data_IF_815765949952
#
_entry.id   IF_815765949952
#
_cell.length_a   1.000
_cell.length_b   1.000
_cell.length_c   1.000
_cell.angle_alpha   90.00
_cell.angle_beta   90.00
_cell.angle_gamma   90.00
#
_symmetry.space_group_name_H-M   'P 1'
#
loop_
_entity.id
_entity.type
_entity.pdbx_description
1 polymer ?
#
# COMPACT_ATOMS: atom_id res chain seq x y z
N UNK A 1 31.93 8.07 10.02
CA UNK A 1 31.17 8.56 8.98
C UNK A 1 31.15 8.02 7.90
N UNK A 2 32.14 6.75 7.37
CA UNK A 2 32.46 6.04 6.48
C UNK A 2 31.30 4.24 6.58
N UNK A 3 31.25 3.67 7.86
CA UNK A 3 30.61 3.07 7.98
C UNK A 3 28.70 3.15 8.46
N UNK A 4 28.71 4.20 8.74
CA UNK A 4 27.08 4.61 8.71
C UNK A 4 26.83 4.64 6.87
N UNK A 5 27.74 4.86 6.04
CA UNK A 5 27.20 4.97 4.69
C UNK A 5 27.21 3.79 4.09
N UNK A 6 28.18 3.09 4.28
CA UNK A 6 27.93 1.52 4.22
C UNK A 6 27.53 0.63 4.26
N UNK A 7 26.73 0.76 5.51
CA UNK A 7 25.65 0.40 6.11
C UNK A 7 23.95 0.00 5.91
N UNK A 8 24.26 1.69 5.37
CA UNK A 8 22.67 2.15 4.30
C UNK A 8 23.19 1.46 3.61
N UNK A 9 23.94 1.35 2.72
CA UNK A 9 24.29 0.61 1.19
C UNK A 9 23.68 -0.75 1.39
N UNK A 10 24.18 -1.67 2.58
CA UNK A 10 23.59 -3.18 2.57
C UNK A 10 22.27 -2.91 2.85
N UNK A 11 21.51 -2.53 4.31
CA UNK A 11 20.51 -2.40 4.13
C UNK A 11 19.54 -2.06 2.74
N UNK A 12 19.62 -0.82 2.17
CA UNK A 12 19.48 -0.54 0.78
C UNK A 12 19.28 -2.11 -0.23
N UNK A 13 20.44 -2.40 -0.31
CA UNK A 13 20.54 -3.46 -1.07
C UNK A 13 19.72 -5.06 -0.62
N UNK A 14 19.85 -5.42 0.47
CA UNK A 14 19.49 -6.52 0.86
C UNK A 14 17.68 -5.77 0.93
N UNK A 15 16.88 -4.74 0.97
CA UNK A 15 15.68 -4.50 1.03
C UNK A 15 15.13 -4.71 -0.51
N UNK A 16 15.78 -4.45 -1.64
CA UNK A 16 15.95 -4.23 -3.29
C UNK A 16 15.78 -5.88 -3.46
N UNK A 17 16.84 -6.66 -2.92
CA UNK A 17 16.80 -8.13 -3.01
C UNK A 17 15.58 -8.86 -2.08
N UNK A 18 15.29 -8.52 -1.23
CA UNK A 18 14.03 -9.02 -0.51
C UNK A 18 12.89 -8.69 -1.41
N UNK A 19 12.58 -7.28 -1.70
CA UNK A 19 11.40 -7.20 -3.06
C UNK A 19 11.29 -7.97 -4.16
N UNK A 20 12.71 -8.14 -5.17
CA UNK A 20 12.89 -9.06 -5.88
C UNK A 20 12.61 -10.51 -5.89
N UNK A 21 13.00 -11.01 -4.63
CA UNK A 21 12.34 -12.43 -4.39
C UNK A 21 11.62 -12.33 -4.45
N UNK A 22 10.45 -11.74 -3.40
CA UNK A 22 9.03 -11.43 -3.35
C UNK A 22 8.12 -11.45 -4.99
N UNK A 23 8.70 -10.30 -5.29
CA UNK A 23 8.22 -10.08 -6.88
C UNK A 23 8.36 -11.15 -7.70
N UNK A 24 9.25 -12.21 -7.51
CA UNK A 24 9.79 -13.27 -8.50
C UNK A 24 9.04 -14.92 -8.21
N UNK A 25 8.83 -15.03 -6.66
CA UNK A 25 8.29 -15.74 -5.66
C UNK A 25 6.50 -15.41 -6.44
N UNK A 26 5.98 -14.34 -6.01
CA UNK A 26 4.84 -14.04 -6.66
C UNK A 26 4.22 -14.11 -7.48
N UNK A 27 5.38 -14.29 -9.06
CA UNK A 27 5.03 -14.30 -9.91
C UNK A 27 4.31 -15.42 -10.59
N UNK A 28 5.92 -16.63 -9.96
CA UNK A 28 6.29 -17.59 -10.46
C UNK A 28 5.29 -19.08 -10.16
N UNK A 29 5.22 -18.99 -8.80
CA UNK A 29 4.49 -19.67 -7.70
C UNK A 29 2.59 -19.74 -7.99
N UNK A 30 2.23 -21.32 -7.98
CA UNK A 30 0.94 -21.72 -8.20
C UNK A 30 0.24 -21.41 -6.58
N UNK A 31 -1.11 -21.68 -7.16
CA UNK A 31 -1.99 -21.62 -5.51
C UNK A 31 -1.58 -22.50 -4.63
N UNK A 32 -1.09 -23.45 -4.85
CA UNK A 32 -0.56 -24.31 -3.71
C UNK A 32 0.72 -23.98 -3.35
N UNK A 33 1.68 -23.13 -3.43
CA UNK A 33 2.78 -22.46 -3.00
C UNK A 33 2.46 -21.10 -2.67
N UNK A 34 1.23 -20.38 -2.83
CA UNK A 34 0.93 -19.17 -2.68
C UNK A 34 -0.18 -19.65 -1.09
N UNK A 35 -0.25 -20.92 -0.76
CA UNK A 35 -1.83 -21.12 0.14
C UNK A 35 -1.43 -19.80 1.69
N UNK A 36 -0.05 -20.04 1.89
CA UNK A 36 0.82 -19.01 3.51
C UNK A 36 -0.11 -17.40 3.17
N UNK A 37 -0.56 -17.26 2.00
CA UNK A 37 -1.54 -15.74 1.33
C UNK A 37 -2.79 -15.96 1.68
N UNK A 38 -3.04 -16.86 0.53
CA UNK A 38 -4.49 -17.04 0.13
C UNK A 38 -4.83 -17.36 1.52
N UNK A 39 -4.77 -18.33 2.01
CA UNK A 39 -5.27 -19.27 3.61
C UNK A 39 -6.34 -18.29 4.37
N UNK A 40 -5.14 -17.17 4.92
CA UNK A 40 -5.78 -16.32 5.69
C UNK A 40 -6.75 -15.19 5.23
N UNK A 41 -6.09 -15.07 4.13
CA UNK A 41 -7.04 -14.31 2.98
C UNK A 41 -8.53 -14.68 2.76
N UNK A 42 -8.70 -15.76 2.33
CA UNK A 42 -9.89 -16.44 2.26
C UNK A 42 -10.83 -16.63 3.35
N UNK A 43 -10.08 -16.84 4.50
CA UNK A 43 -10.71 -16.99 5.88
C UNK A 43 -11.12 -15.66 6.32
N UNK A 44 -10.66 -14.35 6.11
CA UNK A 44 -10.74 -12.95 6.18
C UNK A 44 -11.68 -12.46 5.29
N UNK A 45 -12.13 -12.70 4.54
CA UNK A 45 -12.96 -12.64 3.26
C UNK A 45 -14.54 -13.74 3.73
N UNK A 46 -14.21 -14.68 4.23
CA UNK A 46 -15.27 -15.28 5.09
C UNK A 46 -16.23 -14.30 6.17
N UNK A 47 -15.36 -14.04 7.06
CA UNK A 47 -15.44 -13.22 7.94
C UNK A 47 -16.18 -12.10 7.49
N UNK A 48 -15.56 -11.45 6.88
CA UNK A 48 -16.11 -9.98 5.94
C UNK A 48 -17.73 -10.48 5.34
N UNK A 49 -17.28 -10.89 4.73
CA UNK A 49 -18.58 -11.38 3.51
C UNK A 49 -19.67 -12.79 3.77
N UNK A 50 -19.69 -13.19 4.93
CA UNK A 50 -20.46 -14.18 4.88
C UNK A 50 -20.19 -15.49 4.04
N UNK A 51 -19.05 -15.80 3.44
CA UNK A 51 -19.05 -16.74 2.28
C UNK A 51 -17.64 -17.30 2.69
N UNK A 52 -18.65 -18.41 2.75
CA UNK A 52 -17.87 -19.82 2.83
C UNK A 52 -16.71 -20.15 1.72
N UNK A 53 -15.59 -20.61 1.31
CA UNK A 53 -14.72 -21.11 0.59
C UNK A 53 -14.09 -22.52 0.93
N UNK A 54 -13.75 -23.31 0.07
CA UNK A 54 -13.23 -24.13 -0.33
C UNK A 54 -12.19 -24.44 -0.95
N UNK A 55 -11.09 -24.79 -0.42
CA UNK A 55 -9.76 -25.11 -1.43
C UNK A 55 -9.57 -26.47 -1.99
N UNK A 56 -9.84 -25.93 -3.62
CA UNK A 56 -9.18 -27.06 -4.20
C UNK A 56 -7.88 -26.76 -4.90
N UNK A 57 -6.77 -28.03 -4.55
CA UNK A 57 -5.82 -28.23 -5.20
C UNK A 57 -5.66 -27.41 -6.89
N UNK A 58 -4.73 -26.81 -6.95
CA UNK A 58 -4.36 -25.81 -8.29
C UNK A 58 -4.96 -25.04 -8.53
N UNK A 59 -6.07 -24.60 -7.55
CA UNK A 59 -7.14 -23.44 -7.99
C UNK A 59 -7.25 -22.65 -7.61
N UNK A 60 -6.85 -22.62 -6.78
CA UNK A 60 -6.96 -22.54 -4.77
C UNK A 60 -8.47 -21.82 -4.02
N UNK A 61 -9.08 -20.81 -3.80
CA UNK A 61 -9.90 -20.76 -2.92
C UNK A 61 -11.42 -20.58 -3.79
N UNK A 62 -12.17 -21.64 -3.73
CA UNK A 62 -13.48 -21.37 -4.76
C UNK A 62 -14.70 -21.35 -3.80
N UNK A 63 -15.80 -20.55 -4.45
CA UNK A 63 -17.40 -20.81 -3.85
C UNK A 63 -17.92 -20.76 -5.03
N UNK A 64 -19.01 -22.02 -4.94
CA UNK A 64 -19.93 -22.26 -6.12
C UNK A 64 -20.84 -21.44 -6.13
N UNK A 65 -21.50 -20.93 -5.44
CA UNK A 65 -22.63 -20.24 -4.85
C UNK A 65 -22.45 -18.66 -5.68
N UNK A 66 -21.15 -18.47 -5.63
CA UNK A 66 -20.74 -16.99 -6.21
C UNK A 66 -20.25 -17.40 -7.12
N UNK A 67 -19.52 -18.44 -8.04
CA UNK A 67 -18.77 -18.54 -8.95
C UNK A 67 -17.49 -17.93 -8.68
N UNK A 68 -17.22 -17.71 -7.58
CA UNK A 68 -15.54 -17.00 -7.70
C UNK A 68 -14.62 -17.62 -6.87
N UNK A 69 -13.49 -17.27 -7.56
CA UNK A 69 -12.31 -17.90 -7.59
C UNK A 69 -11.46 -17.11 -6.87
N UNK A 70 -10.46 -17.41 -5.47
CA UNK A 70 -9.81 -16.70 -5.23
C UNK A 70 -8.19 -17.06 -5.65
N UNK A 71 -7.78 -16.76 -6.57
CA UNK A 71 -6.65 -17.56 -7.45
C UNK A 71 -5.63 -16.58 -6.65
N UNK A 72 -3.92 -17.10 -7.27
CA UNK A 72 -2.66 -16.72 -7.49
C UNK A 72 -2.96 -14.71 -7.60
N UNK A 73 -3.56 -14.60 -8.87
CA UNK A 73 -3.84 -13.55 -9.30
C UNK A 73 -4.91 -12.52 -8.41
N UNK A 74 -5.18 -12.69 -7.46
CA UNK A 74 -5.89 -12.29 -6.39
C UNK A 74 -4.93 -12.16 -5.04
N UNK A 75 -4.05 -12.63 -4.77
CA UNK A 75 -3.26 -12.74 -3.49
C UNK A 75 -2.76 -11.64 -3.03
N UNK A 76 -2.76 -10.45 -3.76
CA UNK A 76 -2.52 -9.19 -3.51
C UNK A 76 -1.13 -8.65 -3.56
N UNK A 77 -0.40 -9.80 -3.73
CA UNK A 77 1.12 -9.53 -3.66
C UNK A 77 1.53 -8.11 -4.32
N UNK A 78 1.17 -7.84 -4.96
CA UNK A 78 1.54 -5.97 -5.47
C UNK A 78 1.80 -5.48 -4.57
N UNK A 79 0.55 -5.35 -3.67
CA UNK A 79 0.30 -4.46 -3.07
C UNK A 79 1.24 -4.49 -1.68
N UNK A 80 1.24 -5.93 -1.18
CA UNK A 80 2.60 -6.60 -0.22
C UNK A 80 3.71 -5.57 -0.07
N UNK A 81 4.15 -5.92 -1.74
CA UNK A 81 5.38 -5.59 -2.64
C UNK A 81 5.62 -3.53 -2.64
N UNK A 82 4.46 -3.02 -2.72
CA UNK A 82 4.19 -1.45 -2.42
C UNK A 82 4.47 -1.24 -1.16
N UNK A 83 3.86 -2.43 -0.44
CA UNK A 83 3.20 -1.58 0.91
C UNK A 83 5.25 -1.72 1.44
N UNK A 84 5.48 -2.47 1.39
CA UNK A 84 6.43 -2.60 1.84
C UNK A 84 8.00 -2.16 1.24
N UNK A 85 8.53 -1.95 0.50
CA UNK A 85 9.24 -0.84 -0.26
C UNK A 85 8.72 0.68 0.20
N UNK A 86 7.41 1.30 -0.15
CA UNK A 86 7.34 2.39 0.33
C UNK A 86 7.68 2.41 2.36
N UNK A 87 7.38 1.59 2.64
CA UNK A 87 7.71 1.49 4.54
C UNK A 87 9.37 1.90 4.49
N UNK A 88 9.87 0.80 3.88
CA UNK A 88 11.64 0.46 4.01
C UNK A 88 11.85 2.17 3.30
N UNK A 89 11.69 2.35 2.58
CA UNK A 89 12.41 3.22 1.75
C UNK A 89 11.97 4.81 2.30
N UNK A 90 10.88 5.06 3.19
CA UNK A 90 9.91 6.44 3.37
C UNK A 90 10.81 6.65 4.76
N UNK A 91 10.98 5.89 5.48
CA UNK A 91 11.29 5.44 7.08
C UNK A 91 12.46 5.04 7.38
N UNK A 92 13.10 3.96 6.79
CA UNK A 92 14.32 3.14 6.82
C UNK A 92 15.62 4.20 7.11
N UNK A 93 15.64 5.05 6.14
CA UNK A 93 16.56 6.20 6.56
C UNK A 93 16.85 6.70 7.95
N UNK A 94 15.73 6.81 8.40
CA UNK A 94 15.76 7.77 10.03
C UNK A 94 16.20 6.93 10.82
N UNK A 95 15.48 5.67 11.20
CA UNK A 95 16.04 4.53 11.88
C UNK A 95 17.71 4.15 11.91
N UNK A 96 18.20 4.81 10.66
CA UNK A 96 19.61 4.12 10.41
C UNK A 96 20.38 5.10 11.09
N UNK A 97 19.66 6.49 11.58
CA UNK A 97 20.22 7.39 12.47
C UNK A 97 20.47 6.96 14.07
N UNK A 98 19.14 5.76 14.51
CA UNK A 98 19.51 5.62 15.54
C UNK A 98 19.94 3.98 15.89
N UNK A 99 20.71 3.96 14.72
CA UNK A 99 21.67 2.34 14.93
C UNK A 99 21.25 1.02 14.00
N UNK A 100 21.77 -0.12 13.62
CA UNK A 100 22.11 -0.69 12.77
C UNK A 100 20.86 -1.45 13.31
N UNK A 101 20.63 -2.05 14.29
CA UNK A 101 20.08 -2.69 15.03
C UNK A 101 18.69 -2.41 14.88
N UNK A 102 18.56 -0.96 14.98
CA UNK A 102 16.80 -0.37 14.90
C UNK A 102 16.64 -0.58 13.52
N UNK A 103 17.79 -0.37 12.62
CA UNK A 103 17.75 -0.25 11.13
C UNK A 103 16.65 -1.89 10.57
N UNK A 104 17.81 -2.80 10.87
CA UNK A 104 17.36 -4.26 10.50
C UNK A 104 15.69 -4.87 11.41
N UNK A 105 15.39 -4.52 12.21
CA UNK A 105 14.17 -4.55 13.25
C UNK A 105 12.92 -3.91 12.37
N UNK A 106 13.52 -2.64 11.64
CA UNK A 106 12.71 -1.93 10.90
C UNK A 106 11.98 -2.41 9.93
N UNK A 107 12.97 -3.07 9.17
CA UNK A 107 13.15 -3.93 7.78
C UNK A 107 12.15 -5.35 8.35
N UNK A 108 12.79 -5.63 9.31
CA UNK A 108 11.58 -7.13 9.94
C UNK A 108 10.33 -6.51 9.90
N UNK A 109 10.04 -5.64 10.74
CA UNK A 109 8.77 -5.09 11.05
C UNK A 109 8.40 -4.71 9.39
N UNK A 110 8.74 -3.95 8.85
CA UNK A 110 7.95 -3.48 7.41
C UNK A 110 7.51 -4.83 6.63
N UNK A 111 8.14 -5.94 6.81
CA UNK A 111 7.45 -7.22 5.80
C UNK A 111 6.77 -8.08 6.71
N UNK A 112 6.39 -7.71 8.04
CA UNK A 112 5.25 -8.07 8.49
C UNK A 112 3.97 -7.35 8.46
N UNK A 113 4.25 -6.04 8.43
CA UNK A 113 3.18 -5.28 8.57
C UNK A 113 2.64 -5.39 6.84
N UNK A 114 3.33 -5.63 5.99
CA UNK A 114 3.23 -5.26 4.47
C UNK A 114 2.38 -6.78 4.43
N UNK A 115 2.34 -8.05 4.92
CA UNK A 115 1.92 -8.84 4.81
C UNK A 115 0.52 -9.17 5.32
N UNK A 116 0.38 -8.43 6.58
CA UNK A 116 -0.58 -7.92 7.35
C UNK A 116 -2.22 -7.41 6.84
N UNK A 117 -1.25 -6.31 6.71
CA UNK A 117 -2.18 -5.12 5.46
C UNK A 117 -2.65 -5.70 4.22
N UNK A 118 -1.66 -6.48 3.61
CA UNK A 118 -2.12 -7.16 2.21
C UNK A 118 -3.26 -8.00 2.19
N UNK A 119 -3.42 -8.99 3.84
CA UNK A 119 -4.65 -10.12 4.13
C UNK A 119 -5.82 -9.09 4.63
N UNK A 120 -5.53 -7.89 5.00
CA UNK A 120 -6.23 -7.05 5.23
C UNK A 120 -7.46 -6.30 4.19
N UNK A 121 -6.38 -5.45 3.30
CA UNK A 121 -7.10 -4.53 2.20
C UNK A 121 -7.23 -5.75 1.21
N UNK A 122 -6.53 -6.63 0.95
CA UNK A 122 -7.01 -7.73 -0.01
C UNK A 122 -8.41 -8.22 0.42
N UNK A 123 -8.46 -8.50 1.48
CA UNK A 123 -9.92 -9.33 1.75
C UNK A 123 -10.80 -7.79 1.79
N UNK A 124 -10.70 -6.90 1.86
CA UNK A 124 -11.93 -6.08 2.15
C UNK A 124 -11.99 -5.96 -0.12
N UNK A 125 -10.58 -5.91 -0.73
CA UNK A 125 -10.82 -5.79 -1.70
C UNK A 125 -11.73 -6.58 -2.46
N UNK A 126 -11.64 -8.36 -2.44
CA UNK A 126 -12.49 -9.01 -2.88
C UNK A 126 -13.74 -9.18 -2.44
N UNK A 127 -14.17 -8.61 -0.92
CA UNK A 127 -15.58 -8.83 -0.81
C UNK A 127 -16.28 -7.56 -1.63
N UNK A 128 -15.66 -6.31 -1.83
CA UNK A 128 -15.95 -5.19 -2.90
C UNK A 128 -16.11 -5.87 -4.32
N UNK A 129 -15.19 -6.75 -4.65
CA UNK A 129 -15.20 -7.62 -6.32
C UNK A 129 -16.51 -8.19 -6.18
N UNK A 130 -16.62 -8.85 -5.05
CA UNK A 130 -18.09 -10.04 -5.36
C UNK A 130 -19.61 -8.95 -5.56
N UNK A 131 -19.73 -8.31 -4.04
CA UNK A 131 -20.93 -7.31 -3.82
C UNK A 131 -21.51 -6.22 -4.67
N UNK A 132 -20.19 -5.40 -5.37
CA UNK A 132 -20.09 -4.04 -5.89
C UNK A 132 -21.37 -4.55 -7.34
N UNK A 133 -20.55 -5.37 -8.31
CA UNK A 133 -20.72 -5.83 -9.42
C UNK A 133 -22.50 -6.01 -9.45
N UNK A 134 -23.05 -7.03 -8.49
CA UNK A 134 -24.41 -7.21 -8.02
C UNK A 134 -25.48 -6.11 -7.65
N UNK A 135 -24.75 -5.18 -7.25
CA UNK A 135 -25.65 -4.04 -6.65
C UNK A 135 -25.82 -3.21 -7.96
N UNK A 136 -24.38 -3.16 -8.80
CA UNK A 136 -24.65 -2.24 -9.97
C UNK A 136 -25.57 -2.73 -11.29
N UNK A 137 -25.54 -3.64 -11.40
CA UNK A 137 -26.58 -4.52 -12.46
C UNK A 137 -27.53 -4.21 -11.17
N UNK A 138 -28.53 -4.72 -10.38
CA UNK A 138 -29.21 -4.17 -10.14
C UNK A 138 -29.94 -2.53 -10.30
N UNK A 139 -28.97 -2.13 -10.23
CA UNK A 139 -28.95 -0.17 -10.31
C UNK A 139 -29.41 -0.08 -11.88
N UNK A 140 -29.00 -0.87 -12.99
CA UNK A 140 -28.60 -0.58 -14.29
C UNK A 140 -27.61 0.27 -14.27
N UNK A 141 -26.19 0.46 -13.64
CA UNK A 141 -25.73 1.22 -13.63
C UNK A 141 -24.67 0.64 -14.61
N UNK A 142 -23.96 -0.47 -14.36
CA UNK A 142 -23.60 -1.21 -15.85
C UNK A 142 -23.59 -0.67 -17.41
N UNK A 143 -23.43 0.48 -17.79
CA UNK A 143 -23.28 0.92 -18.85
C UNK A 143 -21.90 0.69 -19.74
N UNK A 144 -22.31 0.56 -21.11
CA UNK A 144 -21.41 0.22 -22.35
C UNK A 144 -19.96 0.11 -21.56
N UNK A 145 -19.28 0.98 -21.18
CA UNK A 145 -17.75 1.08 -20.92
C UNK A 145 -17.03 0.01 -19.70
N UNK A 146 -18.08 0.33 -18.79
CA UNK A 146 -17.90 -0.59 -17.13
C UNK A 146 -18.32 -2.04 -17.83
N UNK A 147 -17.02 -2.70 -18.05
CA UNK A 147 -17.33 -4.22 -17.81
C UNK A 147 -16.47 -4.86 -16.89
N UNK A 148 -17.12 -6.14 -16.53
CA UNK A 148 -16.90 -6.71 -15.15
C UNK A 148 -15.60 -6.83 -15.01
N UNK A 149 -14.85 -7.04 -15.87
CA UNK A 149 -12.85 -7.17 -15.68
C UNK A 149 -12.49 -5.56 -15.41
N UNK A 150 -13.53 -4.31 -16.51
CA UNK A 150 -12.69 -3.22 -16.23
C UNK A 150 -13.28 -2.68 -14.64
N UNK A 151 -14.50 -3.16 -13.98
CA UNK A 151 -14.73 -2.80 -12.84
C UNK A 151 -13.98 -3.52 -11.69
N UNK A 152 -13.63 -4.69 -11.75
CA UNK A 152 -13.01 -5.76 -10.81
C UNK A 152 -11.20 -4.81 -10.18
N UNK A 153 -10.72 -4.71 -11.82
CA UNK A 153 -9.35 -3.48 -12.17
C UNK A 153 -9.68 -2.45 -11.17
N UNK A 154 -10.60 -1.55 -11.66
CA UNK A 154 -10.80 -0.54 -10.79
C UNK A 154 -11.05 -0.43 -9.33
N UNK A 155 -12.02 -1.53 -8.70
CA UNK A 155 -12.01 -2.05 -7.18
C UNK A 155 -10.33 -2.12 -7.00
N UNK A 156 -9.40 -2.66 -7.64
CA UNK A 156 -8.26 -3.24 -6.74
C UNK A 156 -7.52 -1.61 -6.84
N UNK A 157 -7.42 -1.12 -8.04
CA UNK A 157 -6.79 0.20 -8.04
C UNK A 157 -6.57 1.18 -6.97
N UNK A 158 -8.52 1.16 -6.58
CA UNK A 158 -8.62 2.31 -6.25
C UNK A 158 -8.61 1.60 -4.38
N UNK A 159 -9.24 0.63 -3.99
CA UNK A 159 -8.52 -0.17 -3.08
C UNK A 159 -7.52 0.30 -2.13
N UNK A 160 -6.37 -0.73 -3.41
CA UNK A 160 -4.88 -0.61 -3.03
C UNK A 160 -4.65 0.98 -2.47
N UNK A 161 -4.92 1.95 -3.77
CA UNK A 161 -4.47 2.91 -3.57
C UNK A 161 -4.70 3.97 -2.38
N UNK A 162 -6.25 4.03 -1.76
CA UNK A 162 -6.62 4.57 -0.96
C UNK A 162 -5.90 4.30 0.69
N UNK A 163 -5.76 2.73 0.51
CA UNK A 163 -5.42 2.16 1.85
C UNK A 163 -3.69 2.00 1.71
N UNK A 164 -3.05 2.29 0.60
CA UNK A 164 -1.59 2.63 0.70
C UNK A 164 -1.62 4.02 1.48
N UNK A 165 -2.13 5.09 0.88
CA UNK A 165 -2.14 6.19 1.46
C UNK A 165 -2.45 6.58 2.81
N UNK A 166 -3.36 5.77 3.59
CA UNK A 166 -4.08 6.04 5.24
C UNK A 166 -2.84 5.10 5.58
N UNK A 167 -2.10 4.01 4.94
CA UNK A 167 -1.41 3.64 5.63
C UNK A 167 -0.36 4.58 5.78
N UNK A 168 0.36 5.39 5.03
CA UNK A 168 1.21 6.34 5.15
C UNK A 168 0.64 7.05 5.69
N UNK A 169 -0.42 7.97 5.77
CA UNK A 169 -0.68 8.91 7.11
C UNK A 169 -0.57 8.15 8.22
N UNK A 170 -0.88 7.38 8.54
CA UNK A 170 -0.81 6.52 9.68
C UNK A 170 0.51 6.52 10.44
N UNK A 171 1.43 6.09 9.65
CA UNK A 171 2.88 5.90 9.98
C UNK A 171 3.33 7.13 10.54
N UNK A 172 2.96 7.98 9.46
CA UNK A 172 3.78 9.81 9.61
C UNK A 172 2.78 10.07 10.83
N UNK A 173 1.88 9.85 11.18
CA UNK A 173 0.89 10.23 12.37
C UNK A 173 1.48 9.86 14.13
N UNK A 174 1.70 8.35 13.69
CA UNK A 174 2.16 7.53 14.58
C UNK A 174 3.89 8.33 15.16
N UNK A 175 4.68 8.57 13.94
CA UNK A 175 5.85 8.99 14.02
C UNK A 175 5.99 10.58 14.93
N UNK A 176 5.21 11.22 14.50
CA UNK A 176 5.33 12.67 15.33
C UNK A 176 4.58 12.41 16.33
N UNK A 177 3.47 11.72 16.68
CA UNK A 177 2.99 11.30 18.32
C UNK A 177 4.44 10.86 19.37
N UNK A 178 5.46 10.02 18.30
CA UNK A 178 6.21 9.64 19.30
C UNK A 178 7.20 10.70 19.55
N UNK A 179 7.83 11.45 18.59
CA UNK A 179 8.88 12.54 18.63
C UNK A 179 8.33 13.81 19.69
N UNK A 180 6.73 13.81 19.63
CA UNK A 180 6.20 14.92 20.29
C UNK A 180 6.35 13.94 22.12
N UNK A 181 6.23 12.89 21.87
CA UNK A 181 6.35 12.65 23.37
C UNK A 181 7.50 12.85 23.96
N UNK A 182 8.63 12.44 22.94
CA UNK A 182 10.05 12.25 23.31
C UNK A 182 10.44 13.93 23.75
N UNK A 183 10.02 15.02 22.78
CA UNK A 183 10.89 16.04 23.48
C UNK A 183 9.32 16.49 24.45
N UNK A 184 8.75 16.16 24.79
CA UNK A 184 7.90 16.44 26.29
C UNK A 184 8.67 15.71 27.78
N UNK A 185 9.41 14.44 27.31
CA UNK A 185 10.15 13.73 28.44
C UNK A 185 11.09 14.54 28.49
N UNK A 186 12.20 15.47 27.22
CA UNK A 186 13.56 16.21 27.77
C UNK A 186 12.95 17.37 27.87
N UNK A 187 12.09 18.34 28.24
CA UNK A 187 11.88 19.04 28.19
C UNK A 187 11.44 19.30 30.02
N UNK A 188 10.51 17.96 30.42
CA UNK A 188 10.25 17.31 31.95
C UNK A 188 12.12 17.18 32.75
N UNK A 189 12.61 16.59 31.75
CA UNK A 189 14.20 16.51 32.38
C UNK A 189 15.37 17.82 32.30
N UNK A 190 14.63 18.84 32.39
CA UNK A 190 15.95 19.92 32.58
C UNK A 190 16.98 20.27 31.69
N UNK A 191 17.04 19.34 30.49
CA UNK A 191 17.59 20.22 29.56
C UNK A 191 17.09 21.04 27.88
N UNK A 192 17.38 22.33 28.42
CA UNK A 192 16.68 23.08 27.25
C UNK A 192 18.04 23.30 25.82
N UNK A 193 17.84 22.48 24.95
CA UNK A 193 18.39 21.99 23.91
C UNK A 193 17.29 22.37 22.64
N UNK A 194 17.84 23.08 21.55
CA UNK A 194 17.26 23.35 20.18
C UNK A 194 16.23 23.13 19.82
N UNK A 195 15.22 24.10 20.27
CA UNK A 195 13.80 24.54 19.57
C UNK A 195 13.55 25.01 18.11
N UNK A 196 14.85 24.93 17.69
CA UNK A 196 14.89 26.05 16.51
C UNK A 196 15.26 24.82 14.84
N UNK A 197 15.71 23.53 15.51
CA UNK A 197 15.89 22.34 13.88
C UNK A 197 14.52 22.02 13.92
N UNK A 198 13.83 21.78 14.95
CA UNK A 198 12.36 20.49 14.79
C UNK A 198 11.16 21.44 14.07
N UNK A 199 11.24 22.72 13.66
CA UNK A 199 10.38 22.90 12.97
C UNK A 199 10.23 23.12 11.70
N UNK A 200 11.61 23.09 11.19
CA UNK A 200 11.75 23.42 9.88
C UNK A 200 11.41 22.24 9.21
N UNK A 201 11.38 20.99 10.13
CA UNK A 201 11.78 19.33 9.79
C UNK A 201 10.20 18.96 9.49
N UNK A 202 9.27 19.23 10.59
CA UNK A 202 7.85 18.98 10.65
C UNK A 202 7.01 19.54 9.05
N UNK A 203 7.35 21.09 8.75
CA UNK A 203 6.61 21.56 7.63
C UNK A 203 6.95 21.06 6.34
N UNK A 204 8.50 20.58 6.49
CA UNK A 204 8.55 19.99 5.33
C UNK A 204 8.35 18.19 5.15
N UNK A 205 8.12 17.39 5.90
CA UNK A 205 7.84 16.35 5.70
C UNK A 205 5.95 16.31 5.59
N UNK A 206 5.31 17.39 6.13
CA UNK A 206 3.84 17.76 5.45
C UNK A 206 3.52 18.34 4.62
N UNK A 207 4.51 18.74 3.77
CA UNK A 207 3.65 19.42 2.04
C UNK A 207 4.54 17.80 1.19
N UNK A 208 5.40 16.93 1.66
CA UNK A 208 5.51 15.79 1.07
C UNK A 208 4.61 14.58 0.91
N UNK A 209 3.74 14.87 2.25
CA UNK A 209 3.25 13.33 2.37
C UNK A 209 1.74 12.58 1.65
N UNK A 210 2.21 13.32 0.34
CA UNK A 210 0.97 12.23 -0.18
C UNK A 210 1.61 12.37 -2.06
N UNK A 211 3.02 12.57 -2.03
CA UNK A 211 3.86 12.06 -3.07
C UNK A 211 4.52 10.87 -3.20
N UNK A 212 4.63 10.65 -2.05
CA UNK A 212 5.39 9.04 -1.39
C UNK A 212 4.63 7.81 -2.23
N UNK A 213 3.40 7.56 -1.48
CA UNK A 213 2.39 6.72 -1.68
C UNK A 213 2.17 6.95 -3.30
N UNK A 214 1.86 7.88 -4.09
CA UNK A 214 1.68 7.59 -5.15
C UNK A 214 2.75 7.38 -6.22
N UNK A 215 4.32 8.01 -5.63
CA UNK A 215 5.46 8.14 -6.34
C UNK A 215 5.47 6.15 -6.79
N UNK A 216 5.17 5.44 -5.60
CA UNK A 216 5.58 3.99 -5.44
C UNK A 216 4.28 3.30 -5.48
N UNK A 217 3.26 3.69 -5.77
CA UNK A 217 2.30 3.44 -6.25
C UNK A 217 2.53 3.21 -7.78
N UNK A 218 2.16 4.22 -8.45
CA UNK A 218 2.68 4.52 -10.11
C UNK A 218 3.71 3.80 -10.11
N UNK A 219 5.34 3.69 -9.66
CA UNK A 219 6.32 2.92 -10.35
C UNK A 219 5.72 1.28 -10.21
N UNK A 220 5.04 0.75 -9.25
CA UNK A 220 5.03 -0.57 -9.27
C UNK A 220 3.70 -1.15 -10.44
N UNK A 221 2.63 0.15 -10.05
CA UNK A 221 1.20 -0.47 -11.19
C UNK A 221 1.73 0.10 -12.75
N UNK A 222 2.43 0.60 -12.52
CA UNK A 222 3.10 1.40 -13.98
C UNK A 222 4.07 0.85 -14.76
N UNK A 223 5.58 0.85 -14.03
CA UNK A 223 6.21 0.29 -14.39
C UNK A 223 6.46 -1.12 -14.65
N UNK A 224 6.29 -1.97 -14.22
CA UNK A 224 6.31 -3.40 -14.26
C UNK A 224 5.35 -4.00 -15.39
N UNK A 225 4.12 -3.80 -15.67
CA UNK A 225 3.21 -3.76 -16.79
C UNK A 225 4.06 -3.19 -17.88
N UNK A 226 4.41 -1.96 -18.07
CA UNK A 226 5.46 -1.42 -18.87
C UNK A 226 6.54 -2.26 -19.13
N UNK A 227 7.30 -2.58 -18.13
CA UNK A 227 8.57 -3.56 -18.82
C UNK A 227 8.36 -4.90 -19.44
N UNK A 228 7.31 -5.66 -18.78
CA UNK A 228 6.75 -6.63 -19.74
C UNK A 228 6.32 -6.34 -20.72
N UNK A 229 5.26 -5.44 -21.16
CA UNK A 229 4.74 -5.02 -22.76
C UNK A 229 6.33 -4.46 -23.48
N UNK A 230 7.22 -3.86 -23.16
CA UNK A 230 8.07 -3.24 -24.18
C UNK A 230 8.79 -4.88 -24.67
N UNK A 231 8.95 -5.67 -23.55
CA UNK A 231 9.79 -7.25 -24.19
C UNK A 231 8.91 -7.58 -24.56
N UNK A 232 7.83 -7.41 -24.61
CA UNK A 232 6.73 -8.75 -25.70
C UNK A 232 6.47 -7.73 -26.70
N UNK A 233 6.66 -6.72 -27.00
CA UNK A 233 6.02 -5.91 -28.32
C UNK A 233 4.96 -5.52 -28.35
N UNK A 234 4.01 -5.52 -26.95
CA UNK A 234 2.55 -5.19 -27.23
C UNK A 234 2.27 -4.21 -26.64
N UNK A 235 2.63 -2.72 -27.23
CA UNK A 235 2.09 -1.60 -26.69
C UNK A 235 1.02 -1.26 -26.68
N UNK A 236 0.19 -1.90 -27.63
CA UNK A 236 -1.39 -1.75 -27.33
C UNK A 236 -1.96 -1.77 -26.10
N UNK A 237 -3.25 -0.60 -26.08
CA UNK A 237 -3.78 -0.19 -24.85
C UNK A 237 -3.14 0.12 -23.73
N UNK A 238 -1.63 0.09 -23.82
CA UNK A 238 -1.00 0.54 -22.49
C UNK A 238 -1.03 2.44 -22.25
N UNK A 239 -1.89 2.74 -23.42
CA UNK A 239 -1.91 4.12 -23.09
C UNK A 239 -3.06 4.84 -22.26
N UNK A 240 -3.93 3.62 -22.43
CA UNK A 240 -5.54 4.00 -21.78
C UNK A 240 -5.59 3.12 -20.79
N UNK A 241 -4.85 2.01 -20.34
CA UNK A 241 -4.44 1.61 -18.92
C UNK A 241 -3.45 2.62 -17.83
N UNK A 242 -2.76 3.30 -18.54
CA UNK A 242 -2.05 4.00 -17.83
C UNK A 242 -2.81 5.51 -17.71
N UNK A 243 -3.63 5.78 -18.12
CA UNK A 243 -4.71 6.99 -18.17
C UNK A 243 -5.61 7.09 -17.15
N UNK A 244 -6.30 5.34 -17.18
CA UNK A 244 -7.35 5.06 -16.53
C UNK A 244 -6.75 4.90 -14.95
N UNK A 245 -5.75 4.71 -14.56
CA UNK A 245 -4.98 4.46 -13.59
C UNK A 245 -4.36 5.89 -13.29
N UNK A 246 -4.07 6.88 -13.93
CA UNK A 246 -3.48 7.86 -13.41
C UNK A 246 -4.74 9.00 -13.00
N UNK A 247 -5.57 8.76 -14.00
CA UNK A 247 -6.82 9.45 -13.60
C UNK A 247 -7.70 8.88 -12.24
N UNK A 248 -7.56 8.38 -11.70
CA UNK A 248 -8.13 7.83 -10.83
C UNK A 248 -7.11 7.92 -9.47
N UNK A 249 -5.83 7.93 -9.77
CA UNK A 249 -4.63 8.69 -8.56
C UNK A 249 -4.86 9.72 -8.44
N UNK A 250 -4.49 10.39 -9.46
CA UNK A 250 -4.99 11.82 -9.56
C UNK A 250 -6.15 12.21 -8.80
N UNK A 251 -7.63 11.92 -9.37
CA UNK A 251 -9.02 12.60 -8.51
C UNK A 251 -8.82 12.28 -7.16
N UNK A 252 -8.02 10.47 -6.51
CA UNK A 252 -8.17 10.76 -4.82
C UNK A 252 -7.40 11.84 -4.39
N UNK A 253 -5.75 11.94 -5.21
CA UNK A 253 -5.11 12.74 -4.36
C UNK A 253 -6.08 14.06 -4.51
N UNK A 254 -6.45 15.07 -5.06
CA UNK A 254 -7.45 15.85 -5.55
C UNK A 254 -8.33 15.79 -4.23
N UNK A 255 -8.88 15.31 -4.33
CA UNK A 255 -9.85 14.50 -3.10
C UNK A 255 -8.87 14.78 -1.80
N UNK A 256 -8.50 14.04 -1.43
CA UNK A 256 -7.49 14.18 -0.39
C UNK A 256 -6.99 15.61 0.09
N UNK A 257 -6.14 16.41 -1.46
CA UNK A 257 -6.64 17.63 -0.48
C UNK A 257 -7.23 18.59 -0.32
N UNK A 258 -8.29 18.58 -1.02
CA UNK A 258 -9.36 18.89 -0.57
C UNK A 258 -9.90 18.84 0.76
N UNK A 259 -10.14 17.12 1.61
CA UNK A 259 -10.31 17.39 2.39
C UNK A 259 -9.73 17.87 3.60
N UNK A 260 -8.39 17.72 3.16
CA UNK A 260 -7.31 18.14 4.07
C UNK A 260 -7.27 19.32 4.35
N UNK A 261 -7.65 20.32 2.95
CA UNK A 261 -8.08 21.98 3.51
C UNK A 261 -9.08 22.17 4.20
N UNK A 262 -10.07 22.13 3.57
CA UNK A 262 -11.51 22.18 4.54
C UNK A 262 -11.20 21.80 6.51
N UNK A 263 -10.03 20.62 6.44
CA UNK A 263 -10.09 20.34 7.88
C UNK A 263 -9.46 21.49 8.90
N UNK A 264 -8.34 22.32 7.83
CA UNK A 264 -7.29 23.05 8.43
C UNK A 264 -8.59 24.12 8.77
N UNK A 265 -9.15 24.74 7.64
CA UNK A 265 -9.79 25.86 7.82
C UNK A 265 -10.89 26.01 9.11
N UNK A 266 -11.23 24.11 9.31
CA UNK A 266 -12.15 24.12 10.50
C UNK A 266 -11.64 24.07 11.58
N UNK A 267 -10.74 24.17 11.61
CA UNK A 267 -9.52 24.09 12.78
C UNK A 267 -9.19 25.81 13.23
N UNK A 268 -8.99 26.55 11.98
CA UNK A 268 -8.83 28.01 12.26
C UNK A 268 -9.83 28.77 12.50
N UNK A 269 -11.36 28.23 11.91
CA UNK A 269 -12.53 28.74 12.83
C UNK A 269 -12.70 28.61 13.64
N UNK A 270 -12.46 27.50 14.88
CA UNK A 270 -12.51 26.88 16.01
C UNK A 270 -11.32 27.52 16.89
N UNK A 271 -10.71 27.93 16.65
CA UNK A 271 -9.22 28.86 17.23
C UNK A 271 -9.21 29.96 17.67
N UNK A 272 -10.56 30.78 16.58
CA UNK A 272 -10.92 32.23 16.74
C UNK A 272 -11.72 32.14 17.78
#
# INVERSE_FOLDING_TARGET
MYDRIYQNRIFLMASAVIALVMCYFCRTSDSDALTWILTPTAWWVSILGGIPFEYLPHQGYVNHLWQFVIAPSCAGCRFMLITFLMLVFSFGKNESARGPEKQWAWLGFSLVFAYVSTILVNGIRIVASIYLPAVLERKQLMAGWLTPDRLHTLIGTVTYFISLCMIYLLALSIRQRIFERGKRIQQEGGKAVEAFSGEISARTIQHRSLTVPVFWYLLVVLALPFVKRVYHHDLAGFGTYAAVIGGVCGSACVLFMLIGNMRRRRKAIKGC
#
